data_IF_291486433428
#
_entry.id   IF_291486433428
#
_cell.length_a   1.000
_cell.length_b   1.000
_cell.length_c   1.000
_cell.angle_alpha   90.00
_cell.angle_beta   90.00
_cell.angle_gamma   90.00
#
_symmetry.space_group_name_H-M   'P 1'
#
loop_
_entity.id
_entity.type
_entity.pdbx_description
1 polymer ?
#
# COMPACT_ATOMS: atom_id res chain seq x y z
N UNK A 1 8.87 36.81 19.48
CA UNK A 1 8.24 34.92 18.97
C UNK A 1 9.43 34.47 18.55
N UNK A 2 9.85 33.03 18.70
CA UNK A 2 11.10 32.06 18.79
C UNK A 2 10.31 31.10 17.84
N UNK A 3 10.49 30.86 16.51
CA UNK A 3 9.74 30.10 15.18
C UNK A 3 11.31 29.13 15.35
N UNK A 4 11.12 28.01 16.40
CA UNK A 4 11.82 26.44 16.28
C UNK A 4 11.34 26.12 15.23
N UNK A 5 12.13 25.99 13.98
CA UNK A 5 12.03 24.79 12.95
C UNK A 5 12.49 23.69 13.40
N UNK A 6 11.05 22.89 13.69
CA UNK A 6 12.21 21.42 13.55
C UNK A 6 12.44 21.00 12.46
N UNK A 7 13.84 19.97 12.44
CA UNK A 7 14.68 19.40 11.95
C UNK A 7 13.94 17.81 11.19
N UNK A 8 13.06 18.00 10.04
CA UNK A 8 12.90 16.67 9.28
C UNK A 8 14.57 15.77 9.47
N UNK A 9 14.41 14.95 10.16
CA UNK A 9 15.10 13.73 10.69
C UNK A 9 14.31 12.64 9.30
N UNK A 10 15.22 12.70 7.71
CA UNK A 10 15.19 11.44 7.17
C UNK A 10 15.78 9.94 7.94
N UNK A 11 14.43 9.45 8.06
CA UNK A 11 14.31 8.11 8.96
C UNK A 11 14.64 7.23 7.59
N UNK A 12 15.89 7.12 7.37
CA UNK A 12 15.90 5.48 7.09
C UNK A 12 15.76 4.40 7.65
N UNK A 13 14.55 4.57 7.53
CA UNK A 13 13.77 3.65 7.92
C UNK A 13 14.51 2.37 7.46
N UNK A 14 15.78 1.34 7.82
CA UNK A 14 15.46 -0.11 8.07
C UNK A 14 14.35 -0.97 8.66
N UNK A 15 13.56 -1.18 7.50
CA UNK A 15 12.42 -2.09 7.56
C UNK A 15 13.11 -3.39 8.55
N UNK A 16 12.61 -3.26 9.62
CA UNK A 16 13.29 -4.14 10.67
C UNK A 16 12.45 -5.77 10.25
N UNK A 17 13.64 -6.74 10.47
CA UNK A 17 13.34 -8.03 10.04
C UNK A 17 12.25 -8.68 10.35
N UNK A 18 10.85 -8.83 9.30
CA UNK A 18 9.47 -8.71 9.99
C UNK A 18 9.41 -10.04 10.99
N UNK A 19 8.26 -10.05 11.71
CA UNK A 19 8.41 -10.98 12.87
C UNK A 19 7.82 -12.47 12.24
N UNK A 20 8.80 -13.35 12.68
CA UNK A 20 9.18 -14.32 12.25
C UNK A 20 7.73 -15.66 12.24
N UNK A 21 6.90 -14.73 12.35
CA UNK A 21 5.48 -15.79 12.57
C UNK A 21 5.04 -15.24 11.33
N UNK A 22 4.96 -14.46 10.38
CA UNK A 22 4.00 -13.98 9.30
C UNK A 22 4.69 -14.50 8.15
N UNK A 23 3.36 -15.57 7.29
CA UNK A 23 3.30 -16.31 6.21
C UNK A 23 4.07 -15.19 5.30
N UNK A 24 5.04 -15.70 4.57
CA UNK A 24 5.47 -15.54 3.27
C UNK A 24 5.12 -14.93 2.56
N UNK A 25 3.77 -15.38 2.12
CA UNK A 25 2.79 -15.49 1.27
C UNK A 25 2.29 -13.64 1.49
N UNK A 26 2.19 -13.52 2.89
CA UNK A 26 1.27 -12.29 2.84
C UNK A 26 2.89 -10.44 2.81
N UNK A 27 4.09 -11.26 2.77
CA UNK A 27 4.64 -10.16 2.62
C UNK A 27 4.72 -9.86 0.91
N UNK A 28 5.09 -10.96 0.02
CA UNK A 28 4.62 -10.26 -1.12
C UNK A 28 3.73 -10.03 -1.78
N UNK A 29 2.55 -10.43 -1.16
CA UNK A 29 1.13 -9.49 -1.57
C UNK A 29 1.07 -8.03 -1.13
N UNK A 30 1.82 -7.92 0.31
CA UNK A 30 1.85 -6.35 0.70
C UNK A 30 2.77 -5.84 0.14
N UNK A 31 3.88 -6.68 -0.38
CA UNK A 31 5.27 -5.77 -0.76
C UNK A 31 4.39 -5.34 -2.51
N UNK A 32 3.34 -6.27 -3.37
CA UNK A 32 2.70 -5.60 -4.38
C UNK A 32 1.78 -4.36 -4.08
N UNK A 33 1.14 -4.20 -2.59
CA UNK A 33 0.11 -3.59 -2.44
C UNK A 33 0.93 -1.91 -2.39
N UNK A 34 1.87 -2.44 -1.76
CA UNK A 34 3.22 -0.86 -1.59
C UNK A 34 3.36 -0.50 -2.60
N UNK A 35 4.12 -1.60 -3.55
CA UNK A 35 4.35 -0.60 -4.89
C UNK A 35 4.02 -0.16 -5.97
N UNK A 36 2.28 -0.46 -5.80
CA UNK A 36 1.36 -0.21 -6.77
C UNK A 36 0.68 1.37 -5.39
N UNK A 37 1.23 1.57 -4.12
CA UNK A 37 0.44 2.26 -3.93
C UNK A 37 0.76 3.71 -4.12
N UNK A 38 2.16 3.66 -4.63
CA UNK A 38 2.64 5.15 -4.21
C UNK A 38 3.09 5.97 -3.12
N UNK A 39 2.50 5.58 -2.26
CA UNK A 39 2.70 5.60 -0.56
C UNK A 39 3.78 5.31 0.03
N UNK A 40 4.30 6.13 0.91
CA UNK A 40 5.57 5.94 1.75
C UNK A 40 5.17 5.47 3.32
N UNK A 41 4.21 4.68 2.94
CA UNK A 41 4.06 3.63 4.19
C UNK A 41 5.06 2.75 4.59
N UNK A 42 4.84 2.08 5.43
CA UNK A 42 5.60 0.87 5.95
C UNK A 42 5.14 -0.48 5.69
N UNK A 43 6.09 -1.18 4.98
CA UNK A 43 5.19 -2.90 4.85
C UNK A 43 4.65 -3.21 5.38
N UNK A 44 4.66 -3.03 7.11
CA UNK A 44 3.50 -3.40 8.02
C UNK A 44 2.20 -2.89 8.22
N UNK A 45 2.26 -1.55 7.19
CA UNK A 45 0.74 -1.11 7.10
C UNK A 45 0.47 -2.31 6.16
N UNK A 46 0.97 -2.24 4.99
CA UNK A 46 0.40 -3.14 4.01
C UNK A 46 0.66 -4.65 4.70
N UNK A 47 1.03 -5.47 5.29
CA UNK A 47 0.60 -6.52 5.78
C UNK A 47 -0.81 -6.69 6.67
N UNK A 48 -0.84 -5.30 7.82
CA UNK A 48 -2.13 -5.57 8.28
C UNK A 48 -3.54 -5.35 7.06
N UNK A 49 -2.72 -4.55 6.37
CA UNK A 49 -4.00 -4.62 5.31
C UNK A 49 -4.36 -5.59 4.91
N UNK A 50 -3.45 -6.82 4.33
CA UNK A 50 -3.63 -8.10 3.53
C UNK A 50 -4.77 -8.94 4.51
N UNK A 51 -4.46 -9.32 6.27
CA UNK A 51 -4.62 -9.73 6.87
C UNK A 51 -6.39 -9.11 7.21
N UNK A 52 -6.32 -7.74 7.43
CA UNK A 52 -8.31 -7.41 7.49
C UNK A 52 -8.65 -7.91 5.91
N UNK A 53 -8.63 -7.93 5.00
CA UNK A 53 -8.47 -9.07 3.41
C UNK A 53 -8.97 -9.96 3.97
N UNK A 54 -8.00 -10.61 4.23
CA UNK A 54 -8.30 -12.26 4.67
C UNK A 54 -9.70 -12.57 5.62
N UNK A 55 -9.38 -11.69 6.36
CA UNK A 55 -10.77 -11.69 7.74
C UNK A 55 -11.90 -11.29 7.39
N UNK A 56 -12.32 -10.42 6.36
CA UNK A 56 -13.17 -9.86 5.09
C UNK A 56 -13.67 -11.64 4.41
N UNK A 57 -13.35 -12.03 4.13
CA UNK A 57 -13.19 -13.58 3.26
C UNK A 57 -12.73 -13.45 2.25
N UNK A 58 -11.92 -12.55 2.23
CA UNK A 58 -10.62 -12.82 0.23
C UNK A 58 -9.83 -13.85 0.87
N UNK A 59 -9.77 -14.80 -0.47
CA UNK A 59 -8.52 -15.75 -0.76
C UNK A 59 -7.16 -14.86 -1.33
N UNK A 60 -6.14 -15.21 -0.34
CA UNK A 60 -4.61 -15.24 -1.06
C UNK A 60 -4.79 -15.16 -2.23
N UNK A 61 -5.06 -15.89 -3.37
CA UNK A 61 -5.00 -15.65 -4.64
C UNK A 61 -5.70 -14.75 -5.33
N UNK A 62 -7.13 -14.46 -5.00
CA UNK A 62 -7.95 -13.13 -5.61
C UNK A 62 -6.85 -11.55 -4.90
N UNK A 63 -5.93 -11.80 -3.97
CA UNK A 63 -5.19 -10.79 -3.27
C UNK A 63 -3.95 -10.53 -4.48
N UNK A 64 -3.52 -11.64 -4.47
CA UNK A 64 -1.90 -12.00 -5.16
C UNK A 64 -2.55 -11.09 -6.57
N UNK A 65 -3.63 -11.70 -7.24
CA UNK A 65 -3.92 -11.03 -8.17
C UNK A 65 -3.95 -10.03 -8.75
N UNK A 66 -5.06 -9.19 -7.41
CA UNK A 66 -4.97 -7.52 -6.95
C UNK A 66 -3.78 -7.03 -6.81
N UNK A 67 -2.40 -7.01 -6.06
CA UNK A 67 -1.57 -6.84 -6.10
C UNK A 67 -0.74 -7.36 -7.31
N UNK A 68 -0.79 -7.95 -8.05
CA UNK A 68 -0.23 -8.28 -9.40
C UNK A 68 -0.53 -6.81 -10.77
N UNK A 69 -2.21 -7.29 -11.01
CA UNK A 69 -2.69 -6.67 -12.05
C UNK A 69 -2.41 -5.17 -11.77
N UNK A 70 -1.53 -4.59 -13.13
CA UNK A 70 -1.60 -3.00 -13.49
C UNK A 70 -3.18 -2.66 -13.64
N UNK A 71 -3.98 -2.59 -12.87
CA UNK A 71 -5.07 -1.73 -13.13
C UNK A 71 -4.47 -0.08 -13.97
N UNK A 72 -4.17 -0.16 -15.17
CA UNK A 72 -4.19 1.19 -16.14
C UNK A 72 -5.46 1.52 -16.26
N UNK A 73 -6.83 1.23 -15.84
CA UNK A 73 -8.05 1.89 -16.28
C UNK A 73 -8.67 2.86 -15.66
N UNK A 74 -8.60 2.46 -14.54
CA UNK A 74 -8.86 3.61 -13.49
C UNK A 74 -8.80 5.29 -13.38
N UNK A 75 -7.00 5.18 -13.74
CA UNK A 75 -7.06 7.28 -14.35
C UNK A 75 -7.20 7.56 -15.06
N UNK A 76 -7.95 6.90 -16.00
CA UNK A 76 -8.74 7.67 -17.30
C UNK A 76 -10.20 8.03 -17.21
N UNK A 77 -10.56 7.46 -16.36
CA UNK A 77 -12.28 7.61 -16.40
C UNK A 77 -12.48 9.00 -15.33
N UNK A 78 -11.55 9.46 -14.07
CA UNK A 78 -11.46 10.42 -13.52
C UNK A 78 -11.10 11.63 -14.01
N UNK A 79 -10.76 11.77 -15.54
CA UNK A 79 -10.19 13.07 -16.23
C UNK A 79 -11.36 13.13 -16.68
N UNK A 80 -12.30 12.74 -17.24
CA UNK A 80 -13.81 12.49 -18.01
C UNK A 80 -14.54 12.83 -17.01
N UNK A 81 -15.07 12.39 -15.99
CA UNK A 81 -16.06 13.40 -14.99
C UNK A 81 -15.90 14.87 -14.74
N UNK A 82 -14.70 15.08 -14.44
CA UNK A 82 -14.69 16.60 -14.28
C UNK A 82 -14.41 17.54 -15.47
N UNK A 83 -14.48 17.05 -16.93
CA UNK A 83 -13.85 17.46 -17.79
C UNK A 83 -15.02 17.76 -19.26
N UNK A 84 -16.44 17.58 -18.60
CA UNK A 84 -17.80 17.45 -19.33
C UNK A 84 -19.08 17.71 -18.73
N UNK A 85 -19.08 19.10 -18.84
CA UNK A 85 -20.34 19.69 -18.50
C UNK A 85 -21.09 19.55 -19.64
N UNK A 86 -22.55 18.84 -18.88
CA UNK A 86 -23.95 17.93 -20.02
C UNK A 86 -24.54 19.13 -20.32
#
# INVERSE_FOLDING_TARGET
MTIQTSSAASATAHEPPPPADTPEFLYRIAEGFRAKSGSDLPLSCFIQQVKLQLASGKTPEELDRLATRQDNKAATDCYRSWAMPE
#
